data_IF_313024912516
#
_entry.id   IF_313024912516
#
_cell.length_a   1.000
_cell.length_b   1.000
_cell.length_c   1.000
_cell.angle_alpha   90.00
_cell.angle_beta   90.00
_cell.angle_gamma   90.00
#
_symmetry.space_group_name_H-M   'P 1'
#
loop_
_entity.id
_entity.type
_entity.pdbx_description
1 polymer ?
#
# COMPACT_ATOMS: atom_id res chain seq x y z
N UNK A 1 7.87 -6.84 -18.38
CA UNK A 1 7.34 -6.58 -16.92
C UNK A 1 9.19 -5.81 -17.00
N UNK A 2 8.87 -4.51 -16.86
CA UNK A 2 9.98 -3.68 -16.35
C UNK A 2 10.18 -3.83 -14.92
N UNK A 3 11.93 -4.02 -14.93
CA UNK A 3 12.06 -4.47 -13.40
C UNK A 3 12.61 -3.08 -13.03
N UNK A 4 11.80 -2.29 -11.91
CA UNK A 4 12.57 -1.31 -11.34
C UNK A 4 13.90 -1.38 -11.08
N UNK A 5 15.02 0.31 -11.19
CA UNK A 5 16.28 -0.05 -10.73
C UNK A 5 16.11 -0.14 -9.18
N UNK A 6 17.66 -0.43 -8.34
CA UNK A 6 17.50 -0.35 -7.27
C UNK A 6 16.84 1.28 -6.73
N UNK A 7 17.28 2.30 -7.05
CA UNK A 7 16.84 3.79 -6.71
C UNK A 7 15.81 3.97 -7.43
N UNK A 8 15.06 3.18 -7.64
CA UNK A 8 13.59 3.49 -8.34
C UNK A 8 12.49 2.77 -7.06
N UNK A 9 13.30 1.63 -6.72
CA UNK A 9 12.88 0.77 -5.23
C UNK A 9 12.78 2.20 -4.02
N UNK A 10 13.84 2.46 -3.73
CA UNK A 10 14.15 3.26 -2.84
C UNK A 10 13.05 4.50 -2.74
N UNK A 11 12.98 4.88 -3.68
CA UNK A 11 12.10 6.00 -4.24
C UNK A 11 10.63 5.34 -4.28
N UNK A 12 10.31 4.66 -4.29
CA UNK A 12 8.89 3.84 -4.66
C UNK A 12 8.89 3.92 -2.85
N UNK A 13 9.73 3.32 -1.70
CA UNK A 13 9.07 3.00 -0.60
C UNK A 13 9.02 4.37 -0.20
N UNK A 14 9.77 5.42 -0.36
CA UNK A 14 9.76 6.73 0.49
C UNK A 14 8.07 7.16 0.00
N UNK A 15 8.01 7.15 -1.26
CA UNK A 15 6.51 7.41 -1.60
C UNK A 15 5.42 6.68 -1.19
N UNK A 16 5.48 5.08 -0.65
CA UNK A 16 4.56 4.57 -0.21
C UNK A 16 4.80 5.21 1.27
N UNK A 17 5.38 5.27 2.09
CA UNK A 17 5.66 5.87 3.61
C UNK A 17 4.99 7.22 3.57
N UNK A 18 5.27 8.03 2.83
CA UNK A 18 4.66 9.31 2.80
C UNK A 18 3.30 9.42 2.56
N UNK A 19 2.70 8.57 1.65
CA UNK A 19 1.64 8.59 1.18
C UNK A 19 0.59 7.62 1.80
N UNK A 20 1.15 6.55 2.55
CA UNK A 20 0.50 5.66 3.76
C UNK A 20 -0.05 6.70 4.67
N UNK A 21 1.07 7.31 5.29
CA UNK A 21 0.95 8.22 6.88
C UNK A 21 -0.08 9.36 6.30
N UNK A 22 -0.28 9.82 4.98
CA UNK A 22 -1.78 10.83 4.85
C UNK A 22 -3.18 10.08 4.36
N UNK A 23 -3.41 9.14 3.76
CA UNK A 23 -4.65 8.43 3.21
C UNK A 23 -5.18 7.32 4.36
N UNK A 24 -4.07 6.52 5.09
CA UNK A 24 -4.49 5.73 5.98
C UNK A 24 -5.70 5.70 6.35
N UNK A 25 -5.98 7.38 6.71
CA UNK A 25 -6.89 7.68 7.72
C UNK A 25 -8.06 8.01 6.96
N UNK A 26 -7.90 7.91 5.54
CA UNK A 26 -9.09 8.25 4.43
C UNK A 26 -9.65 7.04 3.84
N UNK A 27 -8.79 5.44 4.26
CA UNK A 27 -9.63 4.72 3.50
C UNK A 27 -10.75 4.27 4.38
N UNK A 28 -11.73 3.62 3.29
CA UNK A 28 -13.05 2.55 3.90
C UNK A 28 -12.70 1.56 4.27
N UNK A 29 -13.26 1.09 5.73
CA UNK A 29 -12.85 0.07 6.49
C UNK A 29 -12.40 -1.35 5.61
N UNK A 30 -13.68 -1.41 4.27
CA UNK A 30 -13.48 -2.83 3.61
C UNK A 30 -12.57 -2.15 2.05
N UNK A 31 -11.29 -1.69 2.32
CA UNK A 31 -10.35 -1.17 1.44
C UNK A 31 -9.47 -1.90 2.19
N UNK A 32 -8.77 -2.99 1.26
CA UNK A 32 -8.30 -4.12 2.02
C UNK A 32 -6.52 -3.86 0.82
N UNK A 33 -6.58 -3.08 -0.03
CA UNK A 33 -5.50 -3.17 -1.44
C UNK A 33 -4.46 -2.80 -0.82
N UNK A 34 -3.14 -3.18 -0.89
CA UNK A 34 -2.17 -2.90 -0.62
C UNK A 34 -1.62 -1.81 0.66
N UNK A 35 -2.51 -2.12 1.89
CA UNK A 35 -2.43 -1.45 2.57
C UNK A 35 -1.65 -2.23 4.13
N UNK A 36 -1.07 -1.49 4.79
CA UNK A 36 -0.72 -2.26 6.28
C UNK A 36 -1.03 -2.88 6.95
N UNK A 37 -1.07 -4.12 7.48
CA UNK A 37 -2.59 -5.04 8.39
C UNK A 37 -3.24 -5.48 7.25
N UNK A 38 -3.69 -4.81 6.41
CA UNK A 38 -4.72 -5.29 5.32
C UNK A 38 -4.38 -7.15 4.39
N UNK A 39 -4.84 -7.67 4.00
CA UNK A 39 -4.99 -8.65 3.04
C UNK A 39 -5.78 -9.47 2.53
N UNK A 40 -5.33 -9.60 0.94
CA UNK A 40 -7.01 -10.41 0.49
C UNK A 40 -7.82 -11.20 0.84
N UNK A 41 -7.41 -11.78 1.85
CA UNK A 41 -8.34 -13.38 2.43
C UNK A 41 -8.86 -12.23 3.24
N UNK A 42 -8.83 -11.55 4.09
CA UNK A 42 -9.76 -10.16 4.83
C UNK A 42 -11.04 -9.94 4.03
N UNK A 43 -10.44 -9.25 2.42
CA UNK A 43 -11.98 -8.75 1.81
C UNK A 43 -12.68 -9.82 1.22
N UNK A 44 -12.24 -11.33 1.89
CA UNK A 44 -13.61 -12.38 1.43
C UNK A 44 -14.59 -12.74 2.71
N UNK A 45 -13.67 -12.15 4.05
CA UNK A 45 -14.43 -12.45 5.60
C UNK A 45 -15.31 -11.39 5.73
N UNK A 46 -15.28 -10.24 4.90
CA UNK A 46 -16.28 -9.40 5.02
C UNK A 46 -17.47 -9.27 4.00
#
# INVERSE_FOLDING_TARGET
MGKPTFEDKIVQRAVVMLLGAIYEQQFYDFSHGFREGHSAHQALEE
#
